data_IF_537141186172
#
_entry.id   IF_537141186172
#
_cell.length_a   1.000
_cell.length_b   1.000
_cell.length_c   1.000
_cell.angle_alpha   90.00
_cell.angle_beta   90.00
_cell.angle_gamma   90.00
#
_symmetry.space_group_name_H-M   'P 1'
#
loop_
_entity.id
_entity.type
_entity.pdbx_description
1 polymer ?
#
# COMPACT_ATOMS: atom_id res chain seq x y z
N UNK A 1 24.34 2.53 1.35
CA UNK A 1 23.37 2.33 2.65
C UNK A 1 24.40 2.90 4.03
N UNK A 2 23.88 3.59 4.96
CA UNK A 2 24.73 3.89 5.91
C UNK A 2 23.86 3.25 7.00
N UNK A 3 24.48 2.97 8.28
CA UNK A 3 24.13 2.51 9.61
C UNK A 3 24.11 4.01 10.99
N UNK A 4 23.23 3.52 11.90
CA UNK A 4 22.58 4.68 12.45
C UNK A 4 23.89 5.06 13.20
N UNK A 5 24.66 5.66 13.95
CA UNK A 5 25.73 6.71 14.36
C UNK A 5 25.70 5.72 15.75
N UNK A 6 26.74 4.89 16.42
CA UNK A 6 26.90 4.51 17.37
C UNK A 6 27.19 5.16 18.76
N UNK A 7 27.09 6.99 18.41
CA UNK A 7 26.74 7.95 19.44
C UNK A 7 25.46 8.22 19.53
N UNK A 8 25.27 7.87 20.91
CA UNK A 8 23.80 7.92 21.65
C UNK A 8 23.06 9.32 20.94
N UNK A 9 23.68 10.15 21.24
CA UNK A 9 23.12 11.69 20.62
C UNK A 9 22.57 11.99 19.40
N UNK A 10 23.69 11.50 18.69
CA UNK A 10 23.65 11.53 16.58
C UNK A 10 22.56 10.70 16.47
N UNK A 11 22.49 9.06 17.22
CA UNK A 11 21.97 8.18 16.78
C UNK A 11 20.07 8.48 17.19
N UNK A 12 19.72 9.40 18.56
CA UNK A 12 18.85 10.34 18.84
C UNK A 12 18.26 10.43 17.97
N UNK A 13 19.13 11.65 17.64
CA UNK A 13 19.06 12.86 16.26
C UNK A 13 18.35 12.30 15.06
N UNK A 14 18.88 10.82 14.84
CA UNK A 14 18.86 10.14 13.18
C UNK A 14 17.42 9.50 13.87
N UNK A 15 17.12 8.72 14.96
CA UNK A 15 15.49 8.43 14.88
C UNK A 15 14.94 9.51 14.62
N UNK A 16 15.14 10.88 15.51
CA UNK A 16 13.57 12.00 15.58
C UNK A 16 13.29 12.41 14.44
N UNK A 17 14.60 12.42 13.44
CA UNK A 17 14.38 13.58 11.85
C UNK A 17 13.43 12.00 10.74
N UNK A 18 13.79 10.53 11.14
CA UNK A 18 13.30 9.85 10.21
C UNK A 18 12.29 9.27 10.83
N UNK A 19 11.64 9.93 12.21
CA UNK A 19 10.33 9.57 12.57
C UNK A 19 10.23 8.01 12.75
N UNK A 20 11.60 7.28 13.33
CA UNK A 20 11.14 5.77 13.33
C UNK A 20 10.46 5.85 15.33
N UNK A 21 9.39 5.50 15.54
CA UNK A 21 9.13 5.35 16.96
C UNK A 21 9.72 4.27 17.76
N UNK A 22 10.46 2.99 16.70
CA UNK A 22 10.65 1.76 17.10
C UNK A 22 12.30 1.76 17.54
N UNK A 23 12.86 0.84 18.97
CA UNK A 23 14.14 1.28 18.98
C UNK A 23 14.62 0.44 17.21
N UNK A 24 15.72 1.31 17.85
CA UNK A 24 17.19 1.14 16.82
C UNK A 24 18.16 0.09 16.72
N UNK A 25 17.93 -0.73 16.20
CA UNK A 25 18.88 -2.14 16.18
C UNK A 25 19.71 -1.60 14.70
N UNK A 26 21.26 -2.53 15.43
CA UNK A 26 22.31 -1.85 14.69
C UNK A 26 22.19 -2.61 12.89
N UNK A 27 21.34 -3.00 12.53
CA UNK A 27 21.30 -3.66 11.20
C UNK A 27 20.27 -2.95 10.50
N UNK A 28 19.40 -1.56 10.98
CA UNK A 28 18.96 -0.91 10.71
C UNK A 28 19.83 0.13 9.76
N UNK A 29 19.42 0.74 8.09
CA UNK A 29 20.19 1.48 7.68
C UNK A 29 19.42 2.49 7.01
N UNK A 30 20.35 3.28 6.36
CA UNK A 30 19.99 4.80 6.02
C UNK A 30 20.24 4.42 4.81
N UNK A 31 19.45 4.59 3.77
CA UNK A 31 19.53 5.07 1.78
C UNK A 31 20.12 6.60 1.97
N UNK A 32 21.21 6.28 0.77
CA UNK A 32 22.34 7.26 0.39
C UNK A 32 21.30 8.51 0.14
N UNK A 33 20.31 8.39 -0.35
CA UNK A 33 19.56 9.69 -0.74
C UNK A 33 18.58 10.68 0.46
N UNK A 34 18.76 10.00 1.81
CA UNK A 34 18.62 11.39 2.82
C UNK A 34 19.76 12.16 3.50
N UNK A 35 21.16 12.18 2.67
CA UNK A 35 22.11 12.78 2.68
C UNK A 35 22.39 13.97 1.71
N UNK A 36 22.93 14.56 1.83
CA UNK A 36 23.44 15.79 0.91
C UNK A 36 24.92 15.51 0.32
N UNK A 37 25.43 15.86 -0.65
CA UNK A 37 26.84 15.53 -1.53
C UNK A 37 27.59 16.34 -0.07
N UNK A 38 27.53 17.32 0.46
CA UNK A 38 28.00 18.16 1.42
C UNK A 38 28.35 17.11 2.80
N UNK A 39 27.51 16.11 2.77
CA UNK A 39 27.52 15.74 4.25
C UNK A 39 28.68 14.52 3.80
N UNK A 40 29.19 13.98 3.32
CA UNK A 40 30.24 13.09 2.85
C UNK A 40 31.49 13.57 2.93
N UNK A 41 32.14 12.67 3.49
CA UNK A 41 33.62 12.77 3.49
C UNK A 41 34.50 12.65 2.26
N UNK A 42 34.82 13.79 1.60
CA UNK A 42 35.75 13.59 0.52
C UNK A 42 34.83 13.36 -0.92
N UNK A 43 34.23 14.14 -1.19
CA UNK A 43 32.99 14.04 -1.73
C UNK A 43 33.16 13.82 -3.15
N UNK A 44 34.07 14.52 -3.75
CA UNK A 44 34.35 14.36 -5.21
C UNK A 44 35.93 12.96 -5.30
N UNK A 45 35.89 12.61 -4.57
CA UNK A 45 36.93 11.34 -4.66
C UNK A 45 36.33 10.35 -4.76
N UNK A 46 36.76 9.09 -5.89
CA UNK A 46 36.02 7.91 -6.32
C UNK A 46 36.82 7.33 -4.82
N UNK A 47 35.57 6.82 -4.41
CA UNK A 47 35.89 5.82 -2.59
C UNK A 47 34.60 4.49 -3.58
N UNK A 48 35.12 3.45 -3.02
CA UNK A 48 34.56 2.26 -3.05
C UNK A 48 33.23 2.26 -2.11
N UNK A 49 33.55 2.91 -0.89
CA UNK A 49 32.75 2.91 0.26
C UNK A 49 32.47 4.70 0.60
N UNK A 50 31.52 5.24 0.52
CA UNK A 50 30.64 6.46 0.59
C UNK A 50 30.80 6.40 2.01
N UNK A 51 31.63 7.72 3.04
CA UNK A 51 31.02 7.55 4.58
C UNK A 51 30.73 9.01 4.94
N UNK A 52 29.94 9.08 5.87
CA UNK A 52 29.80 10.22 6.40
C UNK A 52 30.17 11.36 7.11
N UNK A 53 29.84 12.25 7.28
CA UNK A 53 30.76 13.03 8.37
C UNK A 53 30.25 12.74 9.77
N UNK A 54 31.10 12.81 10.89
CA UNK A 54 30.72 12.63 12.07
C UNK A 54 28.80 13.24 12.67
N UNK A 55 29.49 14.74 11.92
CA UNK A 55 27.86 15.67 11.96
C UNK A 55 26.96 15.08 11.12
N UNK A 56 27.09 14.57 10.43
CA UNK A 56 25.87 14.38 9.01
C UNK A 56 24.27 14.01 9.60
N UNK A 57 23.33 14.53 9.42
CA UNK A 57 22.25 14.37 10.00
C UNK A 57 21.40 14.06 8.52
N UNK A 58 20.60 12.64 7.96
CA UNK A 58 19.68 13.05 7.16
C UNK A 58 18.65 14.43 7.73
N UNK A 59 18.65 15.23 6.12
CA UNK A 59 18.22 16.22 5.86
C UNK A 59 17.29 16.23 4.62
N UNK A 60 17.87 15.37 3.92
CA UNK A 60 16.85 14.77 2.83
C UNK A 60 15.68 13.89 2.62
N UNK A 61 14.50 13.61 2.19
CA UNK A 61 13.36 13.00 1.73
C UNK A 61 12.87 12.69 2.65
N UNK A 62 13.25 13.46 4.07
CA UNK A 62 12.51 13.29 5.71
C UNK A 62 10.82 12.42 4.98
N UNK A 63 10.31 11.84 6.42
CA UNK A 63 8.81 11.81 6.24
C UNK A 63 8.24 12.82 6.92
N UNK A 64 7.40 13.56 5.73
CA UNK A 64 6.26 14.83 5.76
C UNK A 64 5.45 14.11 7.05
N UNK A 65 5.04 15.41 7.53
CA UNK A 65 3.53 15.09 8.16
C UNK A 65 2.46 15.18 7.85
N UNK A 66 1.99 14.71 7.00
CA UNK A 66 0.54 14.92 6.71
C UNK A 66 -0.70 15.77 7.38
N UNK A 67 -0.23 16.33 8.32
CA UNK A 67 -1.37 17.33 9.29
C UNK A 67 -1.60 18.59 8.71
N UNK A 68 -0.97 19.07 7.57
CA UNK A 68 -1.05 20.25 7.25
C UNK A 68 -0.65 20.12 5.35
N UNK A 69 -1.13 19.20 4.92
CA UNK A 69 -0.91 18.87 3.32
C UNK A 69 -2.91 18.88 3.05
N UNK A 70 -3.40 20.20 2.23
CA UNK A 70 -5.02 19.81 2.00
C UNK A 70 -5.22 18.68 1.87
N UNK A 71 -6.13 18.20 1.70
CA UNK A 71 -6.76 17.25 2.00
C UNK A 71 -6.70 16.88 0.14
N UNK A 72 -6.62 16.11 0.00
CA UNK A 72 -6.49 15.73 -1.79
C UNK A 72 -7.65 14.97 -1.84
N UNK A 73 -8.60 16.10 -2.31
CA UNK A 73 -10.27 15.48 -2.53
C UNK A 73 -10.44 14.56 -3.67
N UNK A 74 -9.03 14.60 -4.83
CA UNK A 74 -8.81 13.96 -5.61
C UNK A 74 -8.71 12.31 -5.57
N UNK A 75 -7.98 12.34 -4.51
CA UNK A 75 -7.40 11.04 -4.07
C UNK A 75 -8.59 9.93 -3.03
N UNK A 76 -9.39 11.05 -2.41
CA UNK A 76 -10.67 10.36 -2.09
C UNK A 76 -11.34 10.44 -2.30
N UNK A 77 -11.82 11.24 -3.71
CA UNK A 77 -12.79 10.73 -5.04
C UNK A 77 -12.94 9.49 -5.31
N UNK A 78 -11.23 9.37 -6.07
CA UNK A 78 -10.69 8.04 -6.77
C UNK A 78 -10.90 6.78 -5.64
N UNK A 79 -10.77 7.14 -4.26
CA UNK A 79 -11.10 5.96 -3.43
C UNK A 79 -12.60 5.56 -3.26
N UNK A 80 -13.46 6.54 -3.15
CA UNK A 80 -14.82 6.24 -3.28
C UNK A 80 -15.05 5.63 -4.92
N UNK A 81 -14.94 6.19 -5.57
CA UNK A 81 -15.39 5.58 -6.75
C UNK A 81 -14.76 4.57 -6.81
N UNK A 82 -13.69 3.70 -6.60
CA UNK A 82 -13.35 2.46 -6.89
C UNK A 82 -14.30 1.42 -5.68
N UNK A 83 -14.71 2.03 -4.16
CA UNK A 83 -15.66 1.40 -3.41
C UNK A 83 -17.11 0.95 -4.31
N UNK A 84 -17.12 2.20 -5.09
CA UNK A 84 -18.95 2.20 -5.60
C UNK A 84 -18.64 1.26 -6.43
N UNK A 85 -17.97 1.23 -7.82
CA UNK A 85 -17.28 0.56 -8.50
C UNK A 85 -17.33 -1.59 -8.39
N UNK A 86 -16.63 -1.30 -7.12
CA UNK A 86 -16.53 -3.04 -6.59
C UNK A 86 -17.72 -3.29 -5.86
N UNK A 87 -18.86 -2.25 -5.58
CA UNK A 87 -20.22 -2.74 -5.06
C UNK A 87 -20.86 -3.13 -6.44
N UNK A 88 -20.75 -2.14 -7.27
CA UNK A 88 -21.75 -2.58 -8.47
C UNK A 88 -21.03 -3.98 -9.29
N UNK A 89 -19.81 -3.78 -9.37
CA UNK A 89 -19.54 -5.17 -9.91
C UNK A 89 -20.23 -6.48 -9.29
N UNK A 90 -20.11 -6.43 -7.88
CA UNK A 90 -20.67 -7.39 -6.94
C UNK A 90 -22.31 -8.02 -7.29
N UNK A 91 -23.09 -6.92 -6.66
CA UNK A 91 -24.34 -6.75 -7.00
C UNK A 91 -24.87 -7.22 -8.55
N UNK A 92 -24.06 -6.65 -9.19
CA UNK A 92 -24.31 -7.53 -10.89
C UNK A 92 -24.06 -9.33 -11.07
N UNK A 93 -22.92 -9.62 -10.22
CA UNK A 93 -22.90 -11.03 -10.35
C UNK A 93 -24.18 -11.38 -9.41
N UNK A 94 -24.20 -11.06 -8.30
CA UNK A 94 -25.05 -11.79 -7.32
C UNK A 94 -26.62 -11.67 -8.40
N UNK A 95 -27.15 -10.54 -9.33
CA UNK A 95 -27.96 -10.65 -9.91
C UNK A 95 -28.19 -11.48 -11.16
N UNK A 96 -26.83 -11.83 -12.01
CA UNK A 96 -26.82 -13.20 -12.91
C UNK A 96 -26.76 -14.35 -12.12
N UNK A 97 -26.39 -14.03 -11.50
CA UNK A 97 -26.58 -15.62 -10.37
C UNK A 97 -27.78 -16.10 -10.15
N UNK A 98 -28.78 -15.34 -9.89
CA UNK A 98 -30.01 -15.15 -9.56
C UNK A 98 -31.27 -15.06 -10.84
N UNK A 99 -30.66 -15.14 -11.94
CA UNK A 99 -31.29 -15.16 -13.06
C UNK A 99 -31.05 -16.40 -13.54
N UNK A 100 -29.87 -16.98 -13.76
CA UNK A 100 -29.52 -18.46 -13.78
C UNK A 100 -30.22 -19.26 -13.04
N UNK A 101 -30.38 -19.10 -11.95
CA UNK A 101 -31.31 -20.30 -10.86
C UNK A 101 -32.70 -19.62 -11.35
N UNK A 102 -33.31 -18.90 -11.66
CA UNK A 102 -34.73 -18.91 -11.81
C UNK A 102 -35.51 -19.31 -13.39
N UNK A 103 -33.94 -19.18 -14.35
CA UNK A 103 -34.09 -20.17 -15.64
C UNK A 103 -34.25 -21.58 -15.34
N UNK A 104 -33.27 -21.83 -14.26
CA UNK A 104 -32.93 -23.43 -14.04
C UNK A 104 -34.49 -24.06 -13.57
N UNK A 105 -35.28 -23.04 -12.23
CA UNK A 105 -36.68 -23.38 -12.09
C UNK A 105 -37.68 -23.92 -12.89
N UNK A 106 -37.57 -22.59 -13.77
CA UNK A 106 -38.73 -22.39 -14.22
C UNK A 106 -38.63 -23.55 -16.09
N UNK A 107 -37.61 -24.03 -16.05
CA UNK A 107 -37.21 -25.80 -17.13
C UNK A 107 -37.36 -26.68 -15.94
N UNK A 108 -37.28 -26.62 -14.74
CA UNK A 108 -37.73 -28.07 -14.31
C UNK A 108 -39.29 -28.00 -14.32
N UNK A 109 -40.31 -26.83 -13.76
CA UNK A 109 -41.13 -26.51 -13.79
C UNK A 109 -41.96 -27.13 -15.40
N UNK A 110 -41.40 -26.55 -16.54
CA UNK A 110 -41.76 -27.19 -17.60
C UNK A 110 -41.70 -28.62 -18.25
N UNK A 111 -41.00 -29.08 -17.76
CA UNK A 111 -40.59 -30.47 -17.18
C UNK A 111 -40.95 -31.40 -16.67
N UNK A 112 -41.67 -31.22 -15.62
CA UNK A 112 -42.76 -32.25 -14.61
C UNK A 112 -44.06 -32.34 -15.04
N UNK A 113 -44.91 -30.81 -15.86
CA UNK A 113 -45.73 -31.20 -16.62
C UNK A 113 -46.33 -31.60 -17.57
N UNK A 114 -45.13 -32.14 -18.37
CA UNK A 114 -45.39 -33.42 -19.80
C UNK A 114 -45.18 -34.76 -19.52
N UNK A 115 -45.32 -35.21 -17.86
CA UNK A 115 -44.92 -36.01 -17.72
C UNK A 115 -46.37 -37.19 -17.27
N UNK A 116 -47.47 -36.48 -17.32
CA UNK A 116 -48.80 -37.03 -16.31
C UNK A 116 -49.97 -37.63 -17.70
N UNK A 117 -49.35 -37.10 -18.49
CA UNK A 117 -50.39 -38.30 -20.26
C UNK A 117 -49.40 -39.21 -20.90
N UNK A 118 -49.56 -40.48 -20.17
CA UNK A 118 -49.52 -41.70 -20.88
C UNK A 118 -50.85 -42.72 -20.32
N UNK A 119 -51.96 -42.61 -21.22
CA UNK A 119 -53.17 -43.96 -20.17
C UNK A 119 -52.69 -44.57 -20.26
N UNK A 120 -52.86 -45.76 -19.50
CA UNK A 120 -52.95 -47.37 -19.19
C UNK A 120 -53.65 -47.48 -20.55
N UNK A 121 -53.56 -48.95 -20.73
CA UNK A 121 -54.43 -49.83 -21.78
C UNK A 121 -53.25 -51.03 -21.05
#
# INVERSE_FOLDING_TARGET
MHGFPKNALSRKKWKILLRIDKPITNTMKVCSAHFTKEDYILPDVAHKRKCLKKTACPSRNLPQIRHQSAVNHEAKAKREDRYVRRQQLLEKAVRLEAADTLLLLANTEANTHTKEEEPVN
#
